data_IF_290916830222
#
_entry.id   IF_290916830222
#
_cell.length_a   1.000
_cell.length_b   1.000
_cell.length_c   1.000
_cell.angle_alpha   90.00
_cell.angle_beta   90.00
_cell.angle_gamma   90.00
#
_symmetry.space_group_name_H-M   'P 1'
#
loop_
_entity.id
_entity.type
_entity.pdbx_description
1 polymer ?
#
# COMPACT_ATOMS: atom_id res chain seq x y z
N UNK A 1 7.28 13.67 -0.24
CA UNK A 1 6.47 12.45 1.29
C UNK A 1 7.88 12.23 1.89
N UNK A 2 6.94 12.70 3.32
CA UNK A 2 8.27 12.45 4.45
C UNK A 2 8.24 10.90 4.65
N UNK A 3 9.17 10.10 5.39
CA UNK A 3 9.13 8.94 5.93
C UNK A 3 7.92 8.68 6.51
N UNK A 4 7.75 9.30 7.76
CA UNK A 4 6.34 9.47 8.02
C UNK A 4 5.06 9.54 7.41
N UNK A 5 4.65 10.21 6.46
CA UNK A 5 3.41 9.93 5.80
C UNK A 5 3.44 8.98 5.15
N UNK A 6 5.50 8.45 4.64
CA UNK A 6 4.89 7.08 3.69
C UNK A 6 4.57 6.18 4.91
N UNK A 7 5.27 6.05 5.61
CA UNK A 7 4.42 4.80 6.56
C UNK A 7 3.06 4.91 6.99
N UNK A 8 2.07 5.69 7.64
CA UNK A 8 1.23 5.91 7.33
C UNK A 8 0.03 5.31 6.43
N UNK A 9 0.69 5.93 5.15
CA UNK A 9 -0.36 5.78 3.74
C UNK A 9 0.23 3.84 3.69
N UNK A 10 1.73 3.58 3.72
CA UNK A 10 1.29 2.19 3.81
C UNK A 10 0.81 1.53 4.69
N UNK A 11 0.80 1.40 5.76
CA UNK A 11 0.04 1.44 6.77
C UNK A 11 -1.57 0.77 6.57
N UNK A 12 -2.53 2.32 6.03
CA UNK A 12 -3.44 2.60 5.49
C UNK A 12 -4.02 1.25 4.41
N UNK A 13 -2.54 1.22 3.30
CA UNK A 13 -2.79 0.57 2.40
C UNK A 13 -3.15 -1.26 2.92
N UNK A 14 -2.09 -1.94 3.90
CA UNK A 14 -2.05 -3.08 4.59
C UNK A 14 -3.23 -3.18 5.27
N UNK A 15 -4.15 -2.42 6.27
CA UNK A 15 -5.02 -2.16 6.41
C UNK A 15 -6.47 -2.66 5.70
N UNK A 16 -6.78 -2.00 4.28
CA UNK A 16 -6.93 -1.87 3.51
C UNK A 16 -7.20 -2.96 2.75
N UNK A 17 -6.12 -3.76 2.39
CA UNK A 17 -6.15 -5.30 1.94
C UNK A 17 -6.56 -6.16 2.87
N UNK A 18 -6.31 -6.16 4.13
CA UNK A 18 -6.62 -7.45 4.88
C UNK A 18 -8.32 -7.04 5.44
N UNK A 19 -8.64 -5.96 5.14
CA UNK A 19 -10.27 -5.72 5.10
C UNK A 19 -11.11 -6.41 3.70
N UNK A 20 -10.53 -6.15 2.61
CA UNK A 20 -10.70 -7.07 1.34
C UNK A 20 -10.94 -8.16 1.49
N UNK A 21 -9.20 -9.01 2.00
CA UNK A 21 -9.71 -10.32 2.20
C UNK A 21 -10.46 -11.14 3.07
N UNK A 22 -10.74 -9.81 3.88
CA UNK A 22 -11.53 -10.53 5.10
C UNK A 22 -13.28 -10.52 4.19
N UNK A 23 -13.39 -9.54 3.74
CA UNK A 23 -14.52 -9.63 3.03
C UNK A 23 -14.90 -10.03 1.64
N UNK A 24 -13.67 -11.16 1.34
CA UNK A 24 -13.26 -11.85 0.09
C UNK A 24 -13.22 -11.27 -1.13
N UNK A 25 -12.75 -9.86 -0.78
CA UNK A 25 -13.35 -9.12 -2.14
C UNK A 25 -11.92 -9.12 -2.75
N UNK A 26 -11.15 -10.04 -3.32
CA UNK A 26 -10.11 -10.23 -4.08
C UNK A 26 -9.17 -9.35 -4.86
N UNK A 27 -10.42 -8.93 -6.03
CA UNK A 27 -10.21 -8.32 -6.57
C UNK A 27 -9.52 -6.41 -6.15
N UNK A 28 -10.80 -6.40 -5.48
CA UNK A 28 -9.95 -4.73 -4.66
C UNK A 28 -8.44 -5.05 -3.94
N UNK A 29 -8.43 -6.48 -3.02
CA UNK A 29 -7.32 -6.21 -2.76
C UNK A 29 -5.91 -6.33 -3.34
N UNK A 30 -6.43 -7.14 -4.59
CA UNK A 30 -5.12 -6.90 -5.51
C UNK A 30 -4.50 -5.77 -5.89
N UNK A 31 -5.87 -4.26 -6.57
CA UNK A 31 -5.88 -3.39 -6.76
C UNK A 31 -4.78 -2.32 -5.80
N UNK A 32 -5.39 -2.61 -4.61
CA UNK A 32 -4.24 -2.35 -3.38
C UNK A 32 -3.01 -2.42 -3.57
N UNK A 33 -2.87 -3.80 -3.46
CA UNK A 33 -1.81 -4.61 -3.49
C UNK A 33 -0.70 -3.69 -4.77
N UNK A 34 -1.49 -3.51 -5.79
CA UNK A 34 -0.69 -2.90 -6.97
C UNK A 34 -0.07 -1.59 -6.53
N UNK A 35 -1.01 -0.64 -5.88
CA UNK A 35 -0.57 0.44 -5.11
C UNK A 35 0.31 0.74 -4.23
N UNK A 36 0.52 -0.37 -3.23
CA UNK A 36 1.26 -0.49 -2.17
C UNK A 36 2.34 -0.48 -2.84
N UNK A 37 2.72 -1.39 -4.11
CA UNK A 37 4.38 -1.71 -4.45
C UNK A 37 4.75 -1.11 -5.50
N UNK A 38 3.42 0.15 -5.68
CA UNK A 38 4.33 1.35 -6.87
C UNK A 38 4.86 1.87 -5.93
N UNK A 39 3.91 2.35 -4.35
CA UNK A 39 4.68 3.44 -3.56
C UNK A 39 6.18 2.83 -2.86
N UNK A 40 5.81 1.73 -3.03
CA UNK A 40 7.20 1.24 -2.23
C UNK A 40 8.68 1.59 -3.32
N UNK A 41 8.12 0.97 -4.49
CA UNK A 41 9.15 1.71 -5.67
C UNK A 41 9.04 3.06 -6.19
N UNK A 42 8.70 3.72 -5.90
CA UNK A 42 8.81 5.23 -5.86
C UNK A 42 9.43 5.87 -4.59
N UNK A 43 9.44 5.56 -3.34
CA UNK A 43 10.10 5.50 -2.09
C UNK A 43 11.62 4.90 -2.25
N UNK A 44 11.60 4.01 -2.75
CA UNK A 44 12.92 3.13 -3.00
C UNK A 44 13.99 4.08 -4.47
N UNK A 45 12.99 4.57 -5.20
CA UNK A 45 13.79 5.77 -5.94
C UNK A 45 14.25 6.82 -5.44
N UNK A 46 13.54 7.41 -4.50
CA UNK A 46 13.81 8.62 -4.03
C UNK A 46 14.89 8.63 -3.04
N UNK A 47 15.29 7.62 -2.58
CA UNK A 47 15.95 7.86 -1.60
C UNK A 47 17.63 7.68 -2.43
N UNK A 48 17.58 7.78 -3.39
CA UNK A 48 19.23 6.82 -4.23
C UNK A 48 19.70 8.75 -3.80
#
# INVERSE_FOLDING_TARGET
MTKDDFLNQFSELNTSIESALTAQDFERAMRIDVVRREMLHEFANSTI
#
